data_IF_383871532976
#
_entry.id   IF_383871532976
#
_cell.length_a   1.000
_cell.length_b   1.000
_cell.length_c   1.000
_cell.angle_alpha   90.00
_cell.angle_beta   90.00
_cell.angle_gamma   90.00
#
_symmetry.space_group_name_H-M   'P 1'
#
loop_
_entity.id
_entity.type
_entity.pdbx_description
1 polymer ?
#
# COMPACT_ATOMS: atom_id res chain seq x y z
N UNK A 1 14.85 18.41 27.37
CA UNK A 1 14.55 18.75 25.85
C UNK A 1 12.49 19.41 26.02
N UNK A 2 12.36 20.41 24.79
CA UNK A 2 11.04 20.55 25.04
C UNK A 2 10.39 20.25 23.58
N UNK A 3 9.28 19.96 24.62
CA UNK A 3 8.31 18.56 23.39
C UNK A 3 7.73 19.13 23.01
N UNK A 4 7.98 20.17 22.48
CA UNK A 4 6.99 21.45 21.23
C UNK A 4 8.00 21.79 20.02
N UNK A 5 9.15 21.43 20.08
CA UNK A 5 10.01 21.71 19.03
C UNK A 5 9.72 20.91 17.70
N UNK A 6 9.48 19.70 17.60
CA UNK A 6 9.01 18.82 16.34
C UNK A 6 7.65 18.42 16.00
N UNK A 7 6.68 19.33 17.31
CA UNK A 7 4.81 19.45 16.97
C UNK A 7 4.93 19.91 15.55
N UNK A 8 5.45 21.05 14.83
CA UNK A 8 5.55 21.02 13.29
C UNK A 8 5.43 20.28 12.20
N UNK A 9 7.21 19.44 12.38
CA UNK A 9 7.20 18.07 11.54
C UNK A 9 5.74 17.34 11.91
N UNK A 10 5.38 16.54 12.52
CA UNK A 10 4.47 15.91 12.85
C UNK A 10 2.83 16.25 12.29
N UNK A 11 2.82 17.41 12.37
CA UNK A 11 1.88 18.53 11.79
C UNK A 11 1.77 18.37 10.09
N UNK A 12 3.05 18.48 9.79
CA UNK A 12 3.59 18.59 8.34
C UNK A 12 3.34 16.99 7.85
N UNK A 13 4.05 16.20 8.99
CA UNK A 13 3.62 14.69 8.48
C UNK A 13 2.23 14.40 7.94
N UNK A 14 1.47 14.97 8.86
CA UNK A 14 -0.24 14.15 8.79
C UNK A 14 -1.04 15.12 7.57
N UNK A 15 -0.81 16.18 7.17
CA UNK A 15 -0.91 16.92 6.23
C UNK A 15 -0.26 16.31 4.63
N UNK A 16 0.81 15.88 4.50
CA UNK A 16 1.25 15.19 3.01
C UNK A 16 0.75 13.92 2.95
N UNK A 17 0.32 12.99 4.46
CA UNK A 17 -0.49 11.78 4.74
C UNK A 17 -1.01 11.93 4.41
N UNK A 18 -2.41 12.72 4.64
CA UNK A 18 -3.25 12.98 3.82
C UNK A 18 -3.78 13.03 2.67
N UNK A 19 -2.55 14.14 1.71
CA UNK A 19 -2.67 14.42 0.49
C UNK A 19 -2.37 12.65 -0.20
N UNK A 20 -1.22 11.97 -0.16
CA UNK A 20 -0.68 10.78 -0.51
C UNK A 20 -1.81 9.59 -0.10
N UNK A 21 -2.68 9.62 0.47
CA UNK A 21 -3.65 8.63 0.58
C UNK A 21 -4.60 9.14 0.38
N UNK A 22 -5.00 10.58 -0.50
CA UNK A 22 -6.10 10.91 -1.15
C UNK A 22 -5.97 10.80 -2.39
N UNK A 23 -4.26 10.64 -2.90
CA UNK A 23 -3.96 10.34 -4.72
C UNK A 23 -4.22 8.94 -5.01
N UNK A 24 -3.00 7.91 -3.25
CA UNK A 24 -3.25 6.66 -3.59
C UNK A 24 -5.00 6.04 -3.80
N UNK A 25 -5.90 6.33 -2.96
CA UNK A 25 -6.88 6.05 -2.65
C UNK A 25 -7.92 6.35 -4.03
N UNK A 26 -7.75 7.46 -5.03
CA UNK A 26 -7.58 8.29 -6.20
C UNK A 26 -7.39 6.94 -7.37
N UNK A 27 -6.66 6.70 -7.29
CA UNK A 27 -5.53 5.67 -8.38
C UNK A 27 -6.19 4.18 -7.94
N UNK A 28 -6.28 3.60 -6.98
CA UNK A 28 -6.55 2.63 -6.41
C UNK A 28 -8.61 2.16 -6.91
N UNK A 29 -9.32 3.40 -6.37
CA UNK A 29 -10.17 3.13 -7.24
C UNK A 29 -10.30 3.04 -9.11
N UNK A 30 -9.36 3.53 -9.87
CA UNK A 30 -9.29 3.45 -10.84
C UNK A 30 -8.55 1.89 -11.43
N UNK A 31 -7.99 1.42 -10.86
CA UNK A 31 -7.17 0.21 -10.80
C UNK A 31 -8.59 -0.84 -10.27
N UNK A 32 -9.48 -0.84 -9.47
CA UNK A 32 -10.71 -1.64 -9.32
C UNK A 32 -11.75 -1.13 -9.89
N UNK A 33 -11.89 -0.19 -10.53
CA UNK A 33 -13.27 -0.13 -11.10
C UNK A 33 -13.36 0.14 -12.84
N UNK A 34 -11.96 0.66 -13.15
CA UNK A 34 -11.93 0.59 -14.88
C UNK A 34 -12.89 -0.62 -15.85
N UNK A 35 -12.72 -1.51 -15.29
CA UNK A 35 -13.58 -2.79 -16.43
C UNK A 35 -15.06 -2.25 -16.26
N UNK A 36 -15.63 -2.50 -14.91
CA UNK A 36 -16.68 -2.36 -14.41
C UNK A 36 -17.44 -1.03 -14.65
N UNK A 37 -16.86 0.15 -14.94
CA UNK A 37 -17.32 1.23 -15.92
C UNK A 37 -16.80 1.46 -16.96
N UNK A 38 -15.93 1.01 -17.88
CA UNK A 38 -15.91 0.39 -19.38
C UNK A 38 -16.33 -0.35 -20.08
N UNK A 39 -17.29 -1.52 -19.07
CA UNK A 39 -18.15 -2.11 -20.01
C UNK A 39 -19.76 -2.00 -19.40
N UNK A 40 -19.85 -0.73 -19.03
CA UNK A 40 -21.11 0.05 -18.63
C UNK A 40 -22.02 -0.41 -17.75
N UNK A 41 -21.48 -1.24 -17.07
CA UNK A 41 -21.96 -1.97 -15.89
C UNK A 41 -22.13 -1.21 -14.92
N UNK A 42 -21.60 -0.23 -14.27
CA UNK A 42 -21.31 0.93 -13.38
C UNK A 42 -21.15 1.87 -14.00
N UNK A 43 -21.99 3.04 -13.29
CA UNK A 43 -21.46 4.63 -13.42
C UNK A 43 -20.78 5.03 -12.49
N UNK A 44 -20.00 6.07 -13.27
CA UNK A 44 -18.83 6.43 -12.25
C UNK A 44 -19.37 6.92 -10.89
N UNK A 45 -20.30 7.56 -10.97
CA UNK A 45 -21.08 7.72 -9.51
C UNK A 45 -20.95 6.49 -8.46
N UNK A 46 -21.60 5.64 -8.93
CA UNK A 46 -21.54 4.61 -8.31
C UNK A 46 -20.53 3.68 -7.96
N UNK A 47 -19.72 3.47 -8.88
CA UNK A 47 -18.31 2.93 -8.84
C UNK A 47 -17.61 3.78 -7.17
N UNK A 48 -17.44 5.10 -7.43
CA UNK A 48 -17.15 6.30 -6.02
C UNK A 48 -18.07 5.82 -5.34
N UNK A 49 -19.00 5.31 -4.82
CA UNK A 49 -19.75 5.27 -3.94
C UNK A 49 -19.66 4.23 -3.38
N UNK A 50 -19.55 2.82 -4.04
CA UNK A 50 -18.77 1.43 -3.69
C UNK A 50 -17.49 1.89 -3.26
N UNK A 51 -16.31 2.25 -3.93
CA UNK A 51 -14.99 2.47 -3.38
C UNK A 51 -14.91 3.12 -2.05
N UNK A 52 -15.79 4.06 -1.63
CA UNK A 52 -15.56 4.90 -0.43
C UNK A 52 -16.10 3.85 0.52
N UNK A 53 -16.88 3.16 0.33
CA UNK A 53 -17.19 2.02 1.79
C UNK A 53 -16.11 0.96 1.86
N UNK A 54 -15.79 0.14 0.75
CA UNK A 54 -14.62 -1.01 0.38
C UNK A 54 -13.12 -0.43 0.55
N UNK A 55 -13.23 0.74 0.41
CA UNK A 55 -11.75 1.38 1.15
C UNK A 55 -11.50 1.77 1.89
N UNK A 56 -12.43 2.46 2.42
CA UNK A 56 -12.35 3.01 4.04
C UNK A 56 -12.49 1.50 5.20
N UNK A 57 -13.54 0.47 4.94
CA UNK A 57 -13.93 -0.71 5.58
C UNK A 57 -12.15 -1.66 5.68
N UNK A 58 -11.93 -1.62 3.96
CA UNK A 58 -10.37 -2.40 3.94
C UNK A 58 -9.21 -1.67 4.75
N UNK A 59 -8.93 -0.14 4.78
CA UNK A 59 -8.41 0.42 5.30
C UNK A 59 -8.60 0.11 7.07
N UNK A 60 -9.79 0.60 7.33
CA UNK A 60 -9.97 -0.03 8.96
C UNK A 60 -9.78 -1.09 9.52
N UNK A 61 -9.95 -2.08 8.99
CA UNK A 61 -10.06 -3.27 9.26
C UNK A 61 -8.84 -4.33 9.38
N UNK A 62 -8.35 -4.37 8.07
CA UNK A 62 -7.15 -4.70 7.50
C UNK A 62 -5.47 -3.54 7.54
N UNK A 63 -5.65 -2.64 7.26
CA UNK A 63 -4.80 -1.68 6.84
C UNK A 63 -3.20 -2.01 7.97
N UNK A 64 -3.83 -2.19 9.12
CA UNK A 64 -2.75 -2.14 10.20
C UNK A 64 -1.39 -3.24 10.45
N UNK A 65 -1.83 -4.12 9.63
CA UNK A 65 -0.71 -5.25 9.54
C UNK A 65 0.37 -4.61 8.14
N UNK A 66 -0.20 -4.19 7.08
CA UNK A 66 0.54 -3.45 6.84
C UNK A 66 1.50 -2.25 7.28
N UNK A 67 0.59 -1.37 7.84
CA UNK A 67 1.13 0.15 8.34
C UNK A 67 2.13 -0.43 9.20
N UNK A 68 2.36 -1.82 10.00
CA UNK A 68 3.39 -1.97 10.95
C UNK A 68 4.17 -2.54 10.22
N UNK A 69 4.75 -3.46 9.55
CA UNK A 69 5.09 -4.06 8.47
C UNK A 69 5.93 -3.18 8.20
N UNK A 70 5.15 -1.52 6.88
CA UNK A 70 6.02 -0.35 6.49
C UNK A 70 6.87 0.27 7.62
N UNK A 71 6.15 0.89 8.42
CA UNK A 71 7.07 1.16 10.03
C UNK A 71 7.99 0.79 10.06
N UNK A 72 7.71 -0.80 10.76
CA UNK A 72 9.43 -1.56 11.02
C UNK A 72 10.26 -2.19 10.08
N UNK A 73 9.90 -2.57 8.75
CA UNK A 73 10.50 -2.92 8.08
C UNK A 73 11.62 -2.09 7.24
N UNK A 74 11.56 -0.80 7.01
CA UNK A 74 12.26 0.02 6.54
C UNK A 74 13.89 0.69 7.52
N UNK A 75 13.40 0.95 8.91
CA UNK A 75 14.34 1.97 9.48
C UNK A 75 14.58 0.94 10.82
N UNK A 76 15.30 0.61 11.24
CA UNK A 76 15.98 0.57 12.75
C UNK A 76 16.07 1.18 13.99
N UNK A 77 14.65 0.40 14.23
CA UNK A 77 13.78 2.25 15.52
C UNK A 77 15.12 1.86 16.59
N UNK A 78 16.19 0.55 17.08
CA UNK A 78 16.58 0.83 17.86
C UNK A 78 17.79 1.63 18.12
N UNK A 79 18.56 1.94 16.64
CA UNK A 79 19.48 2.71 16.70
C UNK A 79 18.89 4.37 16.93
N UNK A 80 17.96 4.66 16.74
CA UNK A 80 17.37 5.73 17.14
C UNK A 80 16.67 6.61 18.39
N UNK A 81 16.53 5.09 19.31
CA UNK A 81 16.27 5.15 21.02
C UNK A 81 16.55 6.86 21.73
N UNK A 82 17.74 6.68 21.37
CA UNK A 82 18.43 7.97 21.55
C UNK A 82 18.16 9.77 21.13
N UNK A 83 17.16 9.05 20.11
CA UNK A 83 17.23 10.58 19.20
C UNK A 83 15.77 10.12 18.06
N UNK A 84 14.69 10.02 18.62
CA UNK A 84 13.72 9.51 17.95
C UNK A 84 13.12 11.03 17.16
N UNK A 85 13.45 11.92 17.53
CA UNK A 85 13.02 13.37 16.44
C UNK A 85 14.03 13.27 14.83
N UNK A 86 14.95 12.68 15.12
CA UNK A 86 15.96 12.58 13.76
C UNK A 86 15.30 10.97 13.04
N UNK A 87 14.25 10.37 13.36
CA UNK A 87 14.00 9.04 12.88
C UNK A 87 11.95 9.47 12.36
N UNK A 88 11.98 10.47 13.21
CA UNK A 88 10.81 11.72 11.91
C UNK A 88 11.16 12.40 11.07
N UNK A 89 12.52 12.93 11.41
CA UNK A 89 12.99 13.84 10.32
C UNK A 89 13.40 12.91 8.90
N UNK A 90 13.68 11.72 9.21
CA UNK A 90 14.67 10.61 8.86
C UNK A 90 13.29 10.37 7.55
N UNK A 91 12.40 10.04 8.20
CA UNK A 91 10.71 9.04 7.60
C UNK A 91 10.47 10.43 6.53
N UNK A 92 9.86 12.12 7.08
CA UNK A 92 9.51 12.41 6.44
C UNK A 92 10.34 12.87 5.05
N UNK A 93 11.70 13.58 5.25
CA UNK A 93 12.66 13.47 4.36
C UNK A 93 13.59 13.18 3.77
N UNK A 94 13.49 11.65 3.72
CA UNK A 94 14.39 10.61 3.31
C UNK A 94 15.54 10.92 3.62
N UNK A 95 16.05 11.09 4.88
CA UNK A 95 17.06 11.55 5.40
C UNK A 95 17.68 10.74 6.06
N UNK A 96 17.38 9.54 6.25
CA UNK A 96 17.53 9.08 7.28
C UNK A 96 18.80 7.58 6.97
N UNK A 97 18.85 7.66 5.31
CA UNK A 97 20.50 6.96 4.89
C UNK A 97 21.37 8.50 4.80
N UNK A 98 21.16 9.10 4.53
CA UNK A 98 21.98 10.28 3.90
C UNK A 98 22.78 11.18 5.90
N UNK A 99 21.90 11.38 6.88
CA UNK A 99 22.50 10.97 7.75
C UNK A 99 23.21 10.30 8.56
N UNK A 100 23.32 8.74 8.31
CA UNK A 100 24.40 7.77 9.05
C UNK A 100 24.16 6.74 7.99
N UNK A 101 23.99 6.63 7.11
CA UNK A 101 24.97 5.88 5.72
C UNK A 101 23.73 4.74 5.98
N UNK A 102 24.33 3.88 4.92
CA UNK A 102 23.07 2.44 4.83
C UNK A 102 22.58 1.56 6.14
N UNK A 103 23.40 1.77 7.20
CA UNK A 103 23.52 1.35 8.01
C UNK A 103 21.97 0.85 9.03
N UNK A 104 20.92 1.96 9.00
CA UNK A 104 19.94 2.23 9.65
C UNK A 104 19.15 1.50 8.67
N UNK A 105 19.04 1.54 7.89
CA UNK A 105 18.12 0.51 7.09
C UNK A 105 18.49 -1.03 7.17
N UNK A 106 17.19 -1.30 7.31
CA UNK A 106 16.67 -3.02 7.50
C UNK A 106 17.44 -3.81 5.94
N UNK A 107 18.34 -3.72 5.37
CA UNK A 107 18.54 -4.53 4.37
C UNK A 107 18.58 -5.90 3.91
N UNK A 108 18.54 -6.58 4.99
CA UNK A 108 18.00 -8.16 5.05
C UNK A 108 16.78 -8.66 4.44
N UNK A 109 16.77 -9.78 4.49
CA UNK A 109 15.18 -10.06 4.05
C UNK A 109 14.53 -9.90 5.06
N UNK A 110 14.10 -9.91 6.56
CA UNK A 110 13.49 -9.06 7.50
C UNK A 110 12.77 -7.71 7.10
N UNK A 111 13.60 -6.93 6.25
CA UNK A 111 13.20 -5.61 5.97
C UNK A 111 12.92 -5.44 4.65
N UNK A 112 13.72 -4.46 3.59
CA UNK A 112 13.95 -4.51 2.13
C UNK A 112 13.84 -4.79 1.52
N UNK A 113 14.59 -6.33 1.48
CA UNK A 113 14.70 -6.88 0.84
C UNK A 113 13.68 -8.09 0.70
N UNK A 114 12.72 -7.83 1.25
CA UNK A 114 11.26 -8.53 1.57
C UNK A 114 10.50 -8.00 0.92
N UNK A 115 10.23 -6.63 0.60
CA UNK A 115 9.62 -5.44 -0.25
C UNK A 115 10.16 -5.76 -1.86
N UNK A 116 11.38 -5.99 -1.82
CA UNK A 116 11.65 -5.94 -3.36
C UNK A 116 11.43 -7.21 -3.88
N UNK A 117 11.56 -8.73 -2.80
CA UNK A 117 10.95 -9.68 -3.43
C UNK A 117 9.47 -9.88 -3.60
N UNK A 118 8.39 -8.73 -3.42
CA UNK A 118 6.90 -9.35 -2.95
C UNK A 118 6.79 -8.37 -4.89
N UNK A 119 7.54 -7.64 -5.13
CA UNK A 119 7.34 -6.85 -6.42
C UNK A 119 7.09 -7.68 -7.49
N UNK A 120 7.96 -8.59 -7.62
CA UNK A 120 8.15 -10.22 -8.01
C UNK A 120 7.09 -11.00 -8.19
N UNK A 121 7.08 -11.69 -6.38
CA UNK A 121 6.31 -12.97 -6.36
C UNK A 121 4.68 -11.94 -6.35
N UNK A 122 4.47 -11.44 -5.94
CA UNK A 122 2.67 -10.59 -5.99
C UNK A 122 2.30 -10.81 -7.54
N UNK A 123 2.87 -10.06 -8.65
CA UNK A 123 2.34 -10.10 -9.87
C UNK A 123 2.22 -11.73 -10.73
N UNK A 124 3.21 -12.59 -10.53
CA UNK A 124 2.87 -14.01 -10.82
C UNK A 124 2.09 -14.57 -10.15
N UNK A 125 2.16 -14.33 -8.70
CA UNK A 125 0.70 -15.29 -8.38
C UNK A 125 -0.67 -14.61 -8.95
N UNK A 126 -1.08 -13.65 -9.03
CA UNK A 126 -2.13 -12.40 -9.52
C UNK A 126 -2.37 -13.48 -11.02
N UNK A 127 -1.16 -13.49 -11.24
CA UNK A 127 -1.20 -14.17 -13.08
C UNK A 127 -1.91 -15.71 -12.79
N UNK A 128 -1.23 -16.26 -12.30
CA UNK A 128 -1.52 -18.07 -11.98
C UNK A 128 -3.08 -17.81 -11.51
N UNK A 129 -3.19 -17.29 -10.62
CA UNK A 129 -4.78 -17.31 -9.58
C UNK A 129 -5.74 -16.55 -10.85
N UNK A 130 -5.58 -15.73 -11.96
CA UNK A 130 -6.25 -14.81 -12.64
C UNK A 130 -6.27 -16.36 -13.83
N UNK A 131 -5.21 -17.07 -14.19
CA UNK A 131 -5.40 -17.86 -15.48
C UNK A 131 -6.24 -19.24 -15.12
N UNK A 132 -6.20 -19.56 -13.94
CA UNK A 132 -7.19 -20.35 -13.19
C UNK A 132 -8.43 -20.09 -13.10
N UNK A 133 -8.71 -19.24 -12.55
CA UNK A 133 -10.21 -18.81 -13.08
C UNK A 133 -10.70 -18.59 -14.13
N UNK A 134 -10.02 -17.73 -15.47
CA UNK A 134 -10.15 -17.64 -16.56
C UNK A 134 -10.46 -19.10 -17.19
N UNK A 135 -9.73 -20.11 -17.07
CA UNK A 135 -9.78 -21.43 -17.57
C UNK A 135 -10.58 -21.89 -16.59
N UNK A 136 -11.13 -22.13 -15.73
CA UNK A 136 -12.10 -22.58 -14.76
C UNK A 136 -13.16 -22.17 -15.90
N UNK A 137 -13.70 -20.83 -16.05
CA UNK A 137 -14.81 -20.44 -16.56
C UNK A 137 -15.50 -21.15 -18.39
N UNK A 138 -14.14 -20.41 -18.86
CA UNK A 138 -13.52 -21.24 -19.98
C UNK A 138 -14.28 -22.66 -20.34
N UNK A 139 -13.60 -23.71 -19.66
CA UNK A 139 -14.77 -24.76 -19.84
C UNK A 139 -15.40 -25.27 -19.02
N UNK A 140 -15.41 -24.49 -17.90
CA UNK A 140 -16.93 -24.96 -17.35
C UNK A 140 -18.46 -24.75 -17.77
N UNK A 141 -18.30 -23.39 -18.07
CA UNK A 141 -19.61 -22.74 -18.73
C UNK A 141 -19.50 -22.29 -20.09
N UNK A 142 -18.36 -21.93 -20.72
CA UNK A 142 -18.71 -21.30 -21.98
C UNK A 142 -18.57 -22.48 -23.11
N UNK A 143 -17.62 -23.56 -23.01
CA UNK A 143 -17.68 -24.67 -23.45
C UNK A 143 -17.97 -26.25 -23.36
N UNK A 144 -19.70 -25.62 -22.55
CA UNK A 144 -20.18 -26.88 -22.07
C UNK A 144 -21.27 -27.00 -23.05
N UNK A 145 -21.38 -28.41 -23.44
CA UNK A 145 -22.36 -28.66 -24.47
C UNK A 145 -23.95 -27.97 -24.45
N UNK A 146 -24.14 -27.37 -23.18
CA UNK A 146 -25.57 -26.90 -22.65
C UNK A 146 -25.36 -25.31 -22.64
N UNK A 147 -23.63 -24.54 -23.41
CA UNK A 147 -23.74 -23.23 -23.63
C UNK A 147 -24.88 -22.22 -24.20
N UNK A 148 -25.11 -21.63 -23.54
CA UNK A 148 -26.68 -20.83 -24.09
C UNK A 148 -26.66 -20.49 -25.95
#
# INVERSE_FOLDING_TARGET
MNPHMYTFLFFCALIFSFADAYGNGANDVANSFATSVSSGNLTLGQAVCIAIVTEFCGAYFLGSGTANTIAGSIFNVSEFSNQPELLMLGAIISMGIAAYGGVTVKWVYVGVAKIFTSWFVSPLIAGIVSSIIFLGTKYAVLKRENSF
#
